data_IF_189754616505
#
_entry.id   IF_189754616505
#
_cell.length_a   1.000
_cell.length_b   1.000
_cell.length_c   1.000
_cell.angle_alpha   90.00
_cell.angle_beta   90.00
_cell.angle_gamma   90.00
#
_symmetry.space_group_name_H-M   'P 1'
#
loop_
_entity.id
_entity.type
_entity.pdbx_description
1 polymer ?
#
# COMPACT_ATOMS: atom_id res chain seq x y z
N UNK A 1 29.59 -26.70 74.69
CA UNK A 1 29.89 -25.17 75.54
C UNK A 1 30.00 -24.58 74.47
N UNK A 2 29.68 -23.93 73.59
CA UNK A 2 28.18 -23.38 74.39
C UNK A 2 28.76 -22.05 74.02
N UNK A 3 28.11 -21.07 73.92
CA UNK A 3 28.57 -19.91 72.58
C UNK A 3 28.59 -18.16 73.11
N UNK A 4 29.08 -17.63 71.95
CA UNK A 4 29.03 -15.98 72.45
C UNK A 4 28.70 -15.21 70.44
N UNK A 5 28.69 -14.38 70.65
CA UNK A 5 26.85 -13.71 70.91
C UNK A 5 26.79 -12.48 69.74
N UNK A 6 25.68 -12.29 69.69
CA UNK A 6 25.00 -11.12 68.89
C UNK A 6 25.43 -9.67 69.26
N UNK A 7 26.11 -8.88 68.89
CA UNK A 7 26.17 -7.42 68.77
C UNK A 7 25.33 -6.67 67.68
N UNK A 8 24.49 -5.89 68.64
CA UNK A 8 23.41 -5.15 67.60
C UNK A 8 24.09 -3.57 68.12
N UNK A 9 24.37 -2.88 67.40
CA UNK A 9 24.53 -1.58 67.53
C UNK A 9 23.85 -0.58 66.55
N UNK A 10 22.44 0.13 67.64
CA UNK A 10 21.75 1.21 67.26
C UNK A 10 22.44 2.93 67.52
N UNK A 11 22.91 2.95 66.58
CA UNK A 11 23.59 4.50 66.43
C UNK A 11 22.33 5.25 65.61
N UNK A 12 22.09 6.35 66.48
CA UNK A 12 20.83 7.35 65.61
C UNK A 12 22.02 8.17 65.71
N UNK A 13 21.81 8.78 64.26
CA UNK A 13 22.17 10.32 63.74
C UNK A 13 20.81 11.29 63.28
N UNK A 14 20.21 12.23 64.11
CA UNK A 14 19.85 12.85 63.68
C UNK A 14 20.80 13.70 62.92
N UNK A 15 20.25 14.24 61.62
CA UNK A 15 20.73 15.04 60.57
C UNK A 15 19.59 15.85 60.46
N UNK A 16 19.10 16.85 61.01
CA UNK A 16 17.93 18.07 60.26
C UNK A 16 18.87 18.43 58.92
N UNK A 17 18.44 18.21 57.63
CA UNK A 17 18.40 18.59 56.40
C UNK A 17 17.62 18.68 55.73
N UNK A 18 17.00 20.15 55.53
CA UNK A 18 15.74 20.58 54.52
C UNK A 18 16.36 20.32 53.30
N UNK A 19 15.93 19.10 52.98
CA UNK A 19 16.17 18.40 51.62
C UNK A 19 14.49 18.38 50.78
N UNK A 20 13.78 19.23 50.50
CA UNK A 20 12.58 18.70 50.08
C UNK A 20 13.01 17.66 49.15
N UNK A 21 12.11 15.69 49.91
CA UNK A 21 11.94 14.97 49.35
C UNK A 21 10.50 14.97 48.35
N UNK A 22 9.92 14.96 47.40
CA UNK A 22 9.48 14.91 46.21
C UNK A 22 9.50 13.42 46.39
N UNK A 23 8.62 12.84 47.10
CA UNK A 23 8.24 11.62 46.67
C UNK A 23 7.45 10.88 45.63
N UNK A 24 8.20 10.60 45.40
CA UNK A 24 8.30 9.74 43.36
C UNK A 24 7.02 8.95 43.93
N UNK A 25 5.24 9.32 43.65
CA UNK A 25 4.42 8.91 43.77
C UNK A 25 4.51 8.35 42.44
N UNK A 26 4.55 6.93 41.65
CA UNK A 26 4.46 6.49 40.59
C UNK A 26 3.24 6.64 39.98
N UNK A 27 3.82 8.16 38.76
CA UNK A 27 2.61 8.25 38.06
C UNK A 27 2.92 7.33 36.85
N UNK A 28 1.73 6.73 36.67
CA UNK A 28 1.54 5.76 35.66
C UNK A 28 1.85 6.27 34.36
N UNK A 29 2.80 6.68 33.59
CA UNK A 29 2.97 7.40 32.37
C UNK A 29 3.46 6.21 31.64
N UNK A 30 2.83 4.90 30.90
CA UNK A 30 3.02 4.24 30.05
C UNK A 30 2.18 5.19 29.02
N UNK A 31 3.44 5.65 28.50
CA UNK A 31 2.97 6.45 26.70
C UNK A 31 2.43 5.91 26.10
N UNK A 32 1.56 4.95 25.62
CA UNK A 32 1.04 4.27 24.46
C UNK A 32 0.32 5.20 23.91
N UNK A 33 0.64 5.38 22.44
CA UNK A 33 0.00 6.17 21.48
C UNK A 33 -1.19 5.56 21.21
N UNK A 34 -2.62 5.78 20.25
CA UNK A 34 -3.18 5.48 19.87
C UNK A 34 -2.92 4.47 19.21
N UNK A 35 -3.88 3.28 19.16
CA UNK A 35 -3.47 1.94 18.46
C UNK A 35 -4.84 1.91 17.26
N UNK A 36 -4.19 1.12 16.37
CA UNK A 36 -5.50 0.82 15.35
C UNK A 36 -6.56 -0.42 14.83
N UNK A 37 -7.44 -0.47 14.68
CA UNK A 37 -8.23 -1.14 14.28
C UNK A 37 -7.90 -1.48 12.76
N UNK A 38 -7.71 -2.80 11.43
CA UNK A 38 -8.51 -2.58 10.16
C UNK A 38 -9.32 -3.54 10.46
N UNK A 39 -9.98 -2.79 9.25
CA UNK A 39 -10.62 -4.54 8.71
C UNK A 39 -10.91 -3.95 7.20
N UNK A 40 -10.62 -5.11 6.56
CA UNK A 40 -10.76 -5.09 5.00
C UNK A 40 -11.87 -5.67 4.11
N UNK A 41 -11.97 -4.74 3.56
CA UNK A 41 -13.24 -5.13 2.19
C UNK A 41 -13.39 -6.49 1.47
N UNK A 42 -13.71 -6.39 0.88
CA UNK A 42 -13.91 -7.60 -0.29
C UNK A 42 -12.87 -7.97 -0.67
N UNK A 43 -12.85 -8.84 -1.97
CA UNK A 43 -11.56 -9.62 -2.50
C UNK A 43 -11.70 -9.10 -3.80
N UNK A 44 -10.85 -8.45 -4.79
CA UNK A 44 -10.93 -7.86 -6.08
C UNK A 44 -11.90 -7.20 -6.22
N UNK A 45 -12.14 -6.19 -4.80
CA UNK A 45 -12.70 -5.00 -5.06
C UNK A 45 -12.48 -4.00 -6.18
N UNK A 46 -12.97 -3.25 -7.20
CA UNK A 46 -12.78 -2.83 -8.60
C UNK A 46 -12.14 -3.17 -9.43
N UNK A 47 -12.11 -5.01 -9.64
CA UNK A 47 -11.01 -5.84 -10.49
C UNK A 47 -11.23 -5.27 -11.60
N UNK A 48 -12.94 -5.91 -12.07
CA UNK A 48 -13.93 -5.27 -13.29
C UNK A 48 -13.42 -3.94 -14.32
N UNK A 49 -13.34 -2.64 -13.44
CA UNK A 49 -13.05 -1.56 -13.79
C UNK A 49 -11.41 -1.52 -14.37
N UNK A 50 -10.84 -1.98 -13.69
CA UNK A 50 -9.18 -2.25 -13.47
C UNK A 50 -9.16 -3.23 -14.80
N UNK A 51 -9.31 -3.99 -15.16
CA UNK A 51 -9.32 -4.72 -15.91
C UNK A 51 -9.71 -4.11 -17.53
N UNK A 52 -10.74 -3.50 -17.34
CA UNK A 52 -11.50 -2.82 -18.74
C UNK A 52 -10.24 -1.75 -18.82
N UNK A 53 -9.81 -1.07 -18.10
CA UNK A 53 -8.65 -0.26 -18.50
C UNK A 53 -7.29 -1.37 -18.88
N UNK A 54 -7.05 -2.52 -18.92
CA UNK A 54 -5.96 -2.77 -18.96
C UNK A 54 -6.12 -3.60 -20.54
N UNK A 55 -7.45 -4.09 -20.44
CA UNK A 55 -7.78 -4.41 -21.75
C UNK A 55 -8.18 -3.94 -22.58
N UNK A 56 -8.22 -2.40 -22.95
CA UNK A 56 -7.81 -1.59 -23.78
C UNK A 56 -6.86 -1.26 -24.43
N UNK A 57 -5.67 -1.54 -23.36
CA UNK A 57 -3.94 -1.41 -23.39
C UNK A 57 -3.54 -2.57 -24.12
N UNK A 58 -4.80 -3.83 -24.53
CA UNK A 58 -3.82 -4.80 -25.00
C UNK A 58 -2.95 -6.14 -23.73
N UNK A 59 -3.41 -5.78 -22.79
CA UNK A 59 -2.67 -6.66 -21.55
C UNK A 59 -4.27 -7.70 -21.07
N UNK A 60 -3.37 -8.50 -20.75
CA UNK A 60 -4.39 -9.35 -20.03
C UNK A 60 -4.90 -8.70 -18.52
N UNK A 61 -5.76 -9.62 -18.25
CA UNK A 61 -6.81 -9.32 -16.86
C UNK A 61 -6.01 -9.95 -15.95
N UNK A 62 -5.96 -8.94 -14.56
CA UNK A 62 -5.73 -9.77 -13.30
C UNK A 62 -5.98 -10.89 -13.22
N UNK A 63 -5.51 -12.00 -12.09
CA UNK A 63 -5.55 -13.02 -11.66
C UNK A 63 -5.90 -13.01 -10.21
N UNK A 64 -6.86 -12.88 -9.29
CA UNK A 64 -7.17 -12.74 -8.13
C UNK A 64 -6.44 -14.18 -7.57
N UNK A 65 -5.54 -12.98 -6.68
CA UNK A 65 -4.76 -14.46 -6.01
C UNK A 65 -5.39 -15.65 -4.90
N UNK A 66 -5.08 -16.72 -4.85
CA UNK A 66 -5.93 -17.82 -3.93
C UNK A 66 -5.34 -17.45 -2.94
N UNK A 67 -5.75 -18.44 -1.57
CA UNK A 67 -5.45 -17.97 -0.45
C UNK A 67 -4.06 -18.89 0.25
N UNK A 68 -3.64 -19.77 -0.88
CA UNK A 68 -2.23 -20.47 -1.03
C UNK A 68 -1.47 -19.43 -1.43
N UNK A 69 -1.54 -18.35 -2.17
CA UNK A 69 -0.93 -17.25 -3.13
C UNK A 69 -0.54 -16.19 -2.00
N UNK A 70 -0.38 -16.25 -0.29
CA UNK A 70 0.05 -15.58 0.14
C UNK A 70 1.05 -14.27 -0.08
N UNK A 71 2.04 -14.42 -0.53
CA UNK A 71 3.24 -13.55 -1.02
C UNK A 71 2.28 -12.35 -1.77
N UNK A 72 1.33 -12.99 -2.64
CA UNK A 72 1.20 -11.91 -3.96
C UNK A 72 -0.39 -11.28 -3.15
N UNK A 73 -0.74 -11.44 -1.84
CA UNK A 73 -1.68 -11.21 -1.31
C UNK A 73 -1.63 -9.88 0.11
N UNK A 74 -2.25 -8.66 -0.04
CA UNK A 74 -2.45 -7.50 0.88
C UNK A 74 -2.30 -8.65 2.58
N UNK A 75 -1.70 -7.61 3.51
CA UNK A 75 -1.75 -8.44 4.89
C UNK A 75 -3.10 -8.78 5.40
N UNK A 76 -2.95 -10.07 5.68
CA UNK A 76 -4.36 -10.78 6.02
C UNK A 76 -4.97 -10.19 7.87
N UNK A 77 -3.29 -10.27 8.34
CA UNK A 77 -3.27 -10.14 9.42
C UNK A 77 -3.84 -8.64 9.85
N UNK A 78 -4.97 -8.14 10.07
CA UNK A 78 -5.73 -6.71 10.40
C UNK A 78 -5.16 -6.57 12.17
N UNK A 79 -4.68 -7.11 12.70
CA UNK A 79 -3.91 -6.52 13.78
C UNK A 79 -2.43 -6.65 13.71
N UNK A 80 -2.02 -6.75 12.64
CA UNK A 80 0.32 -6.80 12.75
C UNK A 80 0.13 -5.51 13.00
N UNK A 81 1.37 -4.92 13.11
CA UNK A 81 2.32 -3.70 13.09
C UNK A 81 2.49 -3.38 11.44
N UNK A 82 2.12 -4.19 10.64
CA UNK A 82 1.82 -3.53 9.07
C UNK A 82 1.09 -2.76 8.70
N UNK A 83 0.18 -2.94 9.68
CA UNK A 83 -0.70 -1.58 8.76
C UNK A 83 -0.60 -0.34 9.75
N UNK A 84 0.19 -0.63 10.56
CA UNK A 84 -0.04 0.56 11.84
C UNK A 84 0.65 2.45 11.18
N UNK A 85 1.40 1.99 10.60
CA UNK A 85 2.08 3.56 9.75
C UNK A 85 1.38 3.85 8.96
N UNK A 86 0.25 2.86 7.92
CA UNK A 86 -0.09 3.90 7.33
C UNK A 86 -1.25 3.90 7.68
N UNK A 87 -2.56 3.60 8.63
CA UNK A 87 -3.18 3.82 9.89
C UNK A 87 -3.16 5.00 10.77
N UNK A 88 -2.01 5.38 11.05
CA UNK A 88 -1.37 6.18 11.90
C UNK A 88 -1.19 7.55 10.70
N UNK A 89 -0.86 7.68 9.92
CA UNK A 89 -0.51 8.55 9.13
C UNK A 89 -1.89 9.29 8.57
N UNK A 90 -3.19 8.38 7.90
CA UNK A 90 -4.00 8.20 7.56
C UNK A 90 -4.94 9.18 8.14
N UNK A 91 -5.05 8.71 9.90
CA UNK A 91 -5.29 9.55 11.13
C UNK A 91 -4.84 9.93 12.01
N UNK A 92 -3.89 11.19 11.44
CA UNK A 92 -3.27 11.76 11.98
C UNK A 92 -3.66 12.38 12.80
N UNK A 93 -3.65 12.79 14.73
CA UNK A 93 -3.97 13.34 15.05
C UNK A 93 -3.87 14.97 15.45
N UNK A 94 -2.74 15.54 15.20
CA UNK A 94 -2.48 17.12 14.87
C UNK A 94 -2.82 17.44 13.22
N UNK A 95 -3.52 16.78 12.59
CA UNK A 95 -4.24 17.75 11.57
C UNK A 95 -2.89 18.34 10.98
N UNK A 96 -1.78 18.33 11.02
CA UNK A 96 -0.38 19.13 10.29
C UNK A 96 -0.02 18.65 9.25
N UNK A 97 -0.03 16.95 8.64
CA UNK A 97 0.05 16.78 7.63
C UNK A 97 -0.91 15.87 6.94
N UNK A 98 -1.35 15.86 5.93
CA UNK A 98 -2.28 15.05 5.59
C UNK A 98 -1.33 13.89 5.22
N UNK A 99 -1.63 12.71 5.21
CA UNK A 99 -0.97 11.68 4.08
C UNK A 99 -0.87 12.38 2.86
N UNK A 100 0.41 12.73 2.25
CA UNK A 100 0.47 12.74 0.73
C UNK A 100 1.21 11.14 0.56
N UNK A 101 0.68 10.91 -0.57
CA UNK A 101 0.58 10.09 -1.34
C UNK A 101 1.92 9.00 -1.27
N UNK A 102 3.32 9.80 -1.12
CA UNK A 102 4.48 9.23 -0.94
C UNK A 102 5.03 8.57 0.35
N UNK A 103 3.76 9.07 1.46
CA UNK A 103 4.68 8.30 2.63
C UNK A 103 4.01 7.03 2.76
N UNK A 104 3.17 6.43 2.31
CA UNK A 104 2.92 4.64 1.85
C UNK A 104 3.87 4.39 1.56
N UNK A 105 4.02 3.10 2.44
CA UNK A 105 4.72 1.93 2.90
C UNK A 105 4.51 0.92 2.28
N UNK A 106 5.10 -0.10 1.41
CA UNK A 106 4.74 -0.88 0.79
C UNK A 106 5.30 -2.02 1.62
N UNK A 107 4.14 -2.78 1.48
CA UNK A 107 3.66 -4.38 2.70
C UNK A 107 4.72 -5.76 2.23
N UNK A 108 4.96 -5.52 1.60
CA UNK A 108 5.68 -6.76 0.73
C UNK A 108 5.98 -6.90 -1.23
N UNK A 109 6.62 -7.34 -1.39
CA UNK A 109 7.48 -7.25 -3.19
C UNK A 109 6.10 -7.23 -3.99
N UNK A 110 5.92 -6.05 -4.43
CA UNK A 110 4.54 -5.71 -5.38
C UNK A 110 4.75 -4.55 -5.32
N UNK A 111 3.93 -4.47 -6.82
CA UNK A 111 3.74 -2.45 -7.58
C UNK A 111 2.28 -2.46 -6.70
N UNK A 112 2.12 -1.05 -6.39
CA UNK A 112 0.86 -1.00 -5.40
C UNK A 112 0.44 0.35 -5.95
N UNK A 113 -0.83 0.34 -6.08
CA UNK A 113 -1.80 1.55 -6.38
C UNK A 113 -2.94 1.98 -5.64
N UNK A 114 -2.81 3.30 -5.14
CA UNK A 114 -3.82 3.52 -3.87
C UNK A 114 -4.77 5.01 -4.02
N UNK A 115 -5.72 4.78 -3.78
CA UNK A 115 -6.38 6.06 -3.32
C UNK A 115 -6.81 6.56 -1.77
N UNK A 116 -6.88 7.43 -1.38
CA UNK A 116 -7.25 7.94 -0.39
C UNK A 116 -9.40 8.31 -0.68
N UNK A 117 -9.81 7.84 0.56
CA UNK A 117 -11.58 8.01 -0.07
C UNK A 117 -11.55 8.63 1.04
N UNK A 118 -13.16 9.52 1.22
CA UNK A 118 -13.42 10.08 1.87
C UNK A 118 -14.73 9.55 2.82
N UNK A 119 -14.71 8.46 2.18
CA UNK A 119 -15.78 7.30 3.07
C UNK A 119 -15.63 6.08 2.92
N UNK A 120 -16.09 4.77 3.38
CA UNK A 120 -15.82 3.77 3.11
C UNK A 120 -16.53 2.99 2.26
N UNK A 121 -16.95 3.26 0.85
CA UNK A 121 -17.15 3.40 -0.22
C UNK A 121 -16.06 3.90 -1.53
N UNK A 122 -16.13 2.86 -2.20
CA UNK A 122 -15.12 2.92 -3.54
C UNK A 122 -15.86 3.25 -4.91
N UNK A 123 -15.69 4.64 -5.14
CA UNK A 123 -15.76 4.61 -7.01
C UNK A 123 -15.01 3.82 -7.92
N UNK A 124 -14.75 2.53 -8.42
CA UNK A 124 -13.84 2.01 -9.11
C UNK A 124 -13.81 2.44 -9.96
N UNK A 125 -14.63 3.40 -10.85
CA UNK A 125 -14.33 3.91 -12.48
C UNK A 125 -13.42 5.15 -11.88
N UNK A 126 -14.01 6.33 -10.93
CA UNK A 126 -13.37 7.43 -10.34
C UNK A 126 -11.98 7.00 -10.03
N UNK A 127 -12.03 5.65 -9.04
CA UNK A 127 -10.48 5.58 -8.97
C UNK A 127 -9.90 4.89 -10.29
N UNK A 128 -10.06 4.37 -11.31
CA UNK A 128 -9.38 4.07 -12.40
C UNK A 128 -9.09 5.15 -13.01
N UNK A 129 -10.02 6.21 -12.91
CA UNK A 129 -9.54 7.83 -14.23
C UNK A 129 -8.62 8.25 -12.77
N UNK A 130 -8.81 8.27 -12.18
CA UNK A 130 -7.36 9.11 -11.08
C UNK A 130 -6.09 8.35 -11.31
N UNK A 131 -5.98 6.84 -11.24
CA UNK A 131 -4.67 6.47 -11.47
C UNK A 131 -4.44 6.54 -13.17
N UNK A 132 -5.42 6.91 -13.97
CA UNK A 132 -5.12 6.98 -15.49
C UNK A 132 -4.43 8.43 -15.76
N UNK A 133 -5.34 9.20 -15.01
CA UNK A 133 -4.86 10.54 -15.17
C UNK A 133 -3.52 11.10 -14.60
N UNK A 134 -2.57 10.16 -13.97
CA UNK A 134 -1.02 10.15 -13.65
C UNK A 134 -0.34 9.97 -14.96
N UNK A 135 -1.28 8.99 -16.14
CA UNK A 135 -0.32 9.39 -17.40
C UNK A 135 0.31 10.60 -18.25
N UNK A 136 -0.21 11.98 -17.53
CA UNK A 136 0.25 13.40 -18.06
C UNK A 136 1.48 13.64 -17.80
N UNK A 137 1.92 12.96 -16.37
CA UNK A 137 2.98 13.25 -15.44
C UNK A 137 4.26 12.37 -16.09
N UNK A 138 3.77 11.66 -17.41
CA UNK A 138 5.13 11.27 -17.82
C UNK A 138 5.37 11.83 -19.36
N UNK A 139 6.36 12.12 -19.48
CA UNK A 139 6.77 12.91 -21.06
C UNK A 139 7.01 11.85 -22.23
N UNK A 140 7.15 10.78 -21.92
CA UNK A 140 7.51 9.40 -22.47
C UNK A 140 7.15 8.22 -21.95
N UNK A 141 8.08 6.97 -22.73
CA UNK A 141 8.58 5.63 -21.62
C UNK A 141 8.71 5.81 -19.95
N UNK A 142 7.86 5.65 -19.44
CA UNK A 142 8.35 5.27 -17.55
C UNK A 142 9.69 4.81 -17.67
N UNK A 143 10.56 5.81 -16.98
CA UNK A 143 12.08 5.72 -16.66
C UNK A 143 12.07 4.13 -15.84
N UNK A 144 12.90 3.66 -15.44
CA UNK A 144 13.86 2.51 -14.49
C UNK A 144 13.52 2.90 -13.19
N UNK A 145 13.17 2.64 -12.24
CA UNK A 145 12.76 3.04 -10.95
C UNK A 145 14.49 3.28 -9.83
N UNK A 146 14.91 4.44 -10.58
CA UNK A 146 16.65 4.42 -10.03
C UNK A 146 16.45 5.52 -9.35
N UNK A 147 17.26 5.94 -8.18
CA UNK A 147 17.14 7.06 -7.47
C UNK A 147 17.18 8.18 -8.57
N UNK A 148 17.51 8.16 -9.40
CA UNK A 148 17.69 9.47 -10.40
C UNK A 148 15.91 9.91 -11.37
N UNK A 149 14.88 8.61 -10.59
CA UNK A 149 13.84 8.44 -10.85
C UNK A 149 12.66 8.76 -9.93
N UNK A 150 13.20 10.48 -10.32
CA UNK A 150 11.70 11.51 -9.28
C UNK A 150 10.36 11.10 -9.83
N UNK A 151 10.41 11.09 -10.70
CA UNK A 151 8.89 10.70 -11.33
C UNK A 151 7.75 9.45 -10.32
N UNK A 152 8.98 8.37 -9.64
CA UNK A 152 7.89 7.82 -8.73
C UNK A 152 8.08 8.08 -7.86
N UNK A 153 7.99 9.50 -7.21
CA UNK A 153 8.38 9.96 -5.51
C UNK A 153 6.67 9.95 -5.92
N UNK A 154 5.49 10.03 -6.35
CA UNK A 154 4.43 10.86 -6.84
C UNK A 154 3.93 9.05 -6.86
N UNK A 155 3.03 8.59 -6.18
CA UNK A 155 2.62 7.53 -5.79
C UNK A 155 1.29 7.26 -7.19
N UNK A 156 0.73 8.75 -7.23
CA UNK A 156 -0.39 8.61 -8.63
C UNK A 156 0.71 7.48 -9.78
N UNK A 157 2.17 8.26 -9.84
CA UNK A 157 2.48 7.62 -10.98
C UNK A 157 3.03 6.26 -10.65
N UNK A 158 3.13 5.94 -9.64
CA UNK A 158 2.96 4.26 -9.23
C UNK A 158 1.89 3.45 -9.51
N UNK A 159 0.97 4.14 -8.72
CA UNK A 159 -0.30 3.25 -9.07
C UNK A 159 -0.75 3.37 -10.66
N UNK A 160 -0.49 4.10 -11.58
CA UNK A 160 -0.83 4.44 -12.83
C UNK A 160 0.04 2.67 -13.66
N UNK A 161 1.20 2.84 -12.95
CA UNK A 161 2.38 1.76 -13.41
C UNK A 161 1.70 0.44 -12.71
N UNK A 162 1.45 0.28 -11.66
CA UNK A 162 0.43 -0.96 -10.91
C UNK A 162 -0.91 -1.43 -11.89
N UNK A 163 -1.95 -0.24 -11.95
CA UNK A 163 -2.56 -0.47 -13.12
C UNK A 163 -2.52 -1.40 -14.43
N UNK A 164 -1.59 -0.93 -15.25
CA UNK A 164 -0.64 -1.60 -16.37
C UNK A 164 0.17 -2.88 -15.94
N UNK A 165 0.52 -2.94 -15.25
CA UNK A 165 1.65 -4.39 -15.54
C UNK A 165 1.60 -4.96 -16.13
N UNK A 166 2.91 -4.97 -17.38
CA UNK A 166 2.51 -5.99 -18.64
C UNK A 166 3.04 -7.20 -18.18
N UNK A 167 3.53 -7.80 -16.90
CA UNK A 167 3.47 -9.02 -16.48
C UNK A 167 2.60 -10.27 -16.97
N UNK A 168 3.35 -11.53 -17.76
CA UNK A 168 2.12 -12.43 -17.65
C UNK A 168 1.92 -13.07 -16.74
N UNK A 169 0.29 -13.29 -16.75
CA UNK A 169 0.11 -14.07 -15.39
C UNK A 169 -0.16 -12.98 -14.22
N UNK A 170 -0.34 -11.58 -14.50
CA UNK A 170 0.11 -10.87 -13.11
C UNK A 170 -1.32 -10.74 -12.05
N UNK A 171 -1.15 -10.91 -11.18
CA UNK A 171 -2.27 -11.18 -9.88
C UNK A 171 -2.08 -9.28 -9.49
N UNK A 172 -4.07 -9.15 -9.14
CA UNK A 172 -4.36 -8.26 -8.12
C UNK A 172 -5.04 -8.32 -7.22
N UNK A 173 -4.34 -7.95 -5.92
CA UNK A 173 -5.48 -7.80 -4.85
C UNK A 173 -5.80 -6.61 -4.36
N UNK A 174 -7.21 -6.19 -4.23
CA UNK A 174 -7.62 -5.21 -4.54
C UNK A 174 -8.42 -5.16 -3.50
N UNK A 175 -8.64 -3.99 -2.57
CA UNK A 175 -9.02 -4.18 -1.26
C UNK A 175 -9.35 -2.91 -0.68
N UNK A 176 -10.27 -2.07 -0.21
CA UNK A 176 -10.83 -1.15 0.45
C UNK A 176 -10.26 -1.76 2.03
N UNK A 177 -9.97 -0.57 2.48
CA UNK A 177 -9.23 -0.90 3.92
C UNK A 177 -9.92 0.72 4.64
N UNK A 178 -10.36 -0.28 6.02
CA UNK A 178 -10.60 0.92 6.71
C UNK A 178 -10.16 1.04 8.14
N UNK A 179 -8.98 1.92 8.39
CA UNK A 179 -8.19 2.23 9.55
C UNK A 179 -9.11 2.65 10.49
N UNK A 180 -9.45 2.27 12.17
CA UNK A 180 -10.50 2.82 13.22
C UNK A 180 -9.43 3.36 14.42
N UNK A 181 -9.65 4.33 14.44
CA UNK A 181 -8.99 4.24 16.09
C UNK A 181 -8.58 4.17 17.10
N UNK A 182 -8.43 3.06 18.04
CA UNK A 182 -8.78 2.70 19.44
C UNK A 182 -8.32 4.10 20.28
N UNK A 183 -9.19 3.91 21.09
CA UNK A 183 -8.63 5.69 22.31
C UNK A 183 -8.10 4.64 22.95
N UNK A 184 -6.64 5.04 24.25
CA UNK A 184 -6.28 4.28 24.87
C UNK A 184 -7.06 4.69 25.90
N UNK A 185 -7.80 3.89 26.34
CA UNK A 185 -8.84 3.82 27.91
C UNK A 185 -8.98 5.03 28.39
N UNK A 186 -10.15 5.79 27.93
CA UNK A 186 -10.99 6.89 28.80
C UNK A 186 -11.28 6.17 30.03
N UNK A 187 -10.84 6.41 31.05
CA UNK A 187 -11.63 5.96 33.00
C UNK A 187 -12.94 6.93 32.80
N UNK A 188 -13.72 6.34 32.50
CA UNK A 188 -15.55 6.26 32.97
C UNK A 188 -15.90 8.19 32.38
N UNK A 189 -16.96 7.67 31.81
CA UNK A 189 -18.94 8.41 31.92
C UNK A 189 -19.65 8.63 31.08
N UNK A 190 -20.50 7.45 31.21
CA UNK A 190 -21.76 8.00 30.45
C UNK A 190 -21.86 9.19 29.27
N UNK A 191 -22.02 8.86 28.04
CA UNK A 191 -22.87 9.60 26.79
C UNK A 191 -22.83 8.95 25.80
N UNK A 192 -23.90 8.89 25.14
CA UNK A 192 -23.72 8.02 23.90
C UNK A 192 -23.05 8.69 22.75
N UNK A 193 -22.64 7.51 21.90
CA UNK A 193 -21.97 7.87 20.76
C UNK A 193 -21.09 8.83 19.85
N UNK A 194 -19.66 8.73 20.79
CA UNK A 194 -18.60 9.26 20.12
C UNK A 194 -18.03 7.99 18.70
N UNK A 195 -18.35 7.94 17.96
CA UNK A 195 -18.36 7.25 16.79
C UNK A 195 -16.01 7.22 16.51
N UNK A 196 -15.41 6.46 16.93
CA UNK A 196 -14.37 5.91 16.70
C UNK A 196 -14.05 7.07 15.20
N UNK A 197 -12.75 7.23 15.33
CA UNK A 197 -12.15 8.39 14.45
C UNK A 197 -12.09 7.11 13.22
N UNK A 198 -11.97 7.53 11.85
CA UNK A 198 -11.85 6.62 11.24
C UNK A 198 -11.43 7.11 9.91
N UNK A 199 -10.57 6.57 8.64
CA UNK A 199 -9.88 6.47 7.60
C UNK A 199 -10.03 5.51 6.38
N UNK A 200 -10.58 5.41 5.54
CA UNK A 200 -10.10 4.60 4.49
C UNK A 200 -9.18 5.05 3.36
N UNK A 201 -9.08 3.56 2.37
CA UNK A 201 -7.95 3.88 1.67
C UNK A 201 -8.60 2.70 0.84
N UNK A 202 -8.55 2.89 -0.56
CA UNK A 202 -8.49 2.00 -1.65
C UNK A 202 -7.46 1.55 -2.17
N UNK A 203 -6.86 0.27 -1.86
CA UNK A 203 -5.38 -0.08 -2.10
C UNK A 203 -5.33 -1.58 -3.31
N UNK A 204 -4.59 -1.88 -4.23
CA UNK A 204 -4.28 -2.43 -5.28
C UNK A 204 -2.84 -2.45 -4.98
N UNK A 205 -2.46 -4.14 -4.47
CA UNK A 205 -1.13 -4.84 -4.83
C UNK A 205 -1.17 -5.45 -5.64
N UNK A 206 -0.38 -4.84 -6.96
CA UNK A 206 0.01 -6.14 -8.34
C UNK A 206 1.15 -6.66 -8.27
N UNK A 207 1.43 -7.93 -8.59
CA UNK A 207 2.31 -9.21 -8.36
C UNK A 207 2.95 -9.21 -10.03
N UNK A 208 4.09 -9.87 -10.67
CA UNK A 208 5.02 -9.15 -10.23
C UNK A 208 5.41 -7.79 -9.65
N UNK A 209 6.38 -7.51 -8.94
CA UNK A 209 6.61 -6.43 -8.85
C UNK A 209 7.58 -5.49 -10.16
N UNK A 210 6.80 -4.41 -10.51
CA UNK A 210 7.67 -3.99 -11.91
C UNK A 210 8.01 -2.68 -11.70
N UNK A 211 8.31 -2.11 -10.44
CA UNK A 211 9.00 -0.77 -10.13
C UNK A 211 10.14 -1.52 -9.32
N UNK A 212 10.29 -3.04 -9.28
CA UNK A 212 11.63 -2.88 -8.67
C UNK A 212 12.73 -2.23 -9.03
N UNK A 213 14.10 -1.90 -7.74
CA UNK A 213 14.86 -0.72 -7.72
C UNK A 213 15.95 -1.36 -8.41
N UNK A 214 16.32 -0.73 -9.41
CA UNK A 214 17.86 -0.52 -10.19
C UNK A 214 17.46 -1.67 -11.02
N UNK A 215 16.34 -1.93 -11.70
CA UNK A 215 15.63 -2.81 -12.67
C UNK A 215 15.70 -2.23 -13.71
N UNK A 216 15.01 -3.23 -15.09
CA UNK A 216 14.53 -2.62 -16.40
C UNK A 216 13.36 -2.04 -15.80
N UNK A 217 13.20 -0.68 -16.81
CA UNK A 217 11.88 0.17 -16.85
C UNK A 217 10.68 -0.68 -17.10
N UNK A 218 9.63 -0.65 -16.40
CA UNK A 218 8.27 -1.02 -15.86
C UNK A 218 7.90 -1.27 -17.51
N UNK A 219 7.78 -0.76 -18.32
CA UNK A 219 7.14 -1.13 -19.52
C UNK A 219 8.65 -1.13 -20.96
N UNK A 220 7.97 -1.66 -21.83
CA UNK A 220 8.55 -1.62 -23.42
C UNK A 220 8.11 -0.66 -24.00
N UNK A 221 8.06 0.21 -24.66
CA UNK A 221 8.04 0.49 -26.02
C UNK A 221 6.73 0.26 -26.50
N UNK A 222 6.84 -0.72 -27.05
CA UNK A 222 5.40 -1.53 -27.70
C UNK A 222 4.78 -1.33 -26.76
N UNK A 223 4.38 -1.48 -25.17
CA UNK A 223 3.56 -2.01 -24.20
C UNK A 223 2.84 -0.20 -24.21
N UNK A 224 4.11 0.88 -24.01
CA UNK A 224 3.59 2.07 -23.32
C UNK A 224 2.99 2.98 -24.58
N UNK A 225 3.28 1.94 -25.92
CA UNK A 225 2.69 2.85 -27.43
C UNK A 225 1.12 2.33 -27.08
N UNK A 226 0.48 0.76 -27.18
CA UNK A 226 -0.30 0.30 -26.46
C UNK A 226 -1.39 1.24 -25.65
N UNK A 227 -0.41 1.18 -24.31
CA UNK A 227 -1.28 1.91 -23.33
C UNK A 227 -1.76 3.74 -23.49
N UNK A 228 -0.84 4.39 -23.96
CA UNK A 228 -1.01 5.76 -24.41
C UNK A 228 -2.14 6.28 -25.63
N UNK A 229 -2.32 5.01 -26.38
CA UNK A 229 -2.96 4.88 -27.59
C UNK A 229 -4.61 4.68 -26.96
N UNK A 230 -4.52 3.81 -25.68
CA UNK A 230 -6.02 3.30 -25.10
C UNK A 230 -5.98 4.88 -23.78
N UNK A 231 -5.11 5.35 -23.56
CA UNK A 231 -5.90 6.53 -22.76
C UNK A 231 -6.18 8.23 -23.40
N UNK A 232 -5.16 7.90 -24.75
CA UNK A 232 -5.42 9.09 -25.68
C UNK A 232 -7.11 8.98 -26.43
N UNK A 233 -7.48 7.39 -26.40
CA UNK A 233 -8.72 7.51 -27.61
C UNK A 233 -8.03 7.38 -29.13
N UNK A 234 -6.38 7.61 -29.24
CA UNK A 234 -5.85 7.07 -30.65
C UNK A 234 -6.11 5.84 -31.33
N UNK A 235 -6.65 5.16 -32.13
CA UNK A 235 -7.12 3.97 -32.37
C UNK A 235 -5.65 3.40 -32.65
N UNK A 236 -5.49 2.75 -32.06
CA UNK A 236 -4.24 1.80 -32.12
C UNK A 236 -4.16 1.34 -33.18
N UNK A 237 -2.85 1.64 -34.60
CA UNK A 237 -2.69 1.46 -35.68
C UNK A 237 -2.76 -0.39 -35.72
N UNK A 238 -3.75 -1.02 -36.16
CA UNK A 238 -3.86 -2.38 -36.26
C UNK A 238 -2.00 -2.57 -36.85
N UNK A 239 -1.19 -3.20 -35.56
CA UNK A 239 -0.09 -3.46 -36.08
C UNK A 239 -0.43 -4.74 -36.45
N UNK A 240 0.03 -5.35 -37.60
CA UNK A 240 -0.33 -6.41 -38.39
C UNK A 240 -0.07 -7.77 -37.69
N UNK A 241 -0.31 -8.56 -37.36
CA UNK A 241 -0.37 -9.36 -36.60
C UNK A 241 0.50 -10.34 -38.10
N UNK A 242 1.71 -10.95 -37.54
CA UNK A 242 2.53 -11.23 -39.03
C UNK A 242 1.73 -12.83 -39.26
N UNK A 243 0.95 -12.67 -40.18
CA UNK A 243 0.70 -13.84 -40.55
C UNK A 243 2.00 -14.47 -41.29
N UNK A 244 2.54 -15.38 -41.16
CA UNK A 244 3.23 -16.41 -41.54
C UNK A 244 2.43 -17.25 -42.98
N UNK A 245 2.44 -16.48 -44.26
CA UNK A 245 2.12 -17.14 -45.32
C UNK A 245 3.04 -18.21 -45.26
N UNK A 246 2.76 -19.67 -45.65
CA UNK A 246 3.74 -20.40 -46.03
C UNK A 246 3.43 -20.58 -47.64
N UNK A 247 4.03 -20.67 -48.35
CA UNK A 247 4.76 -20.68 -49.43
C UNK A 247 4.83 -22.14 -50.14
N UNK A 248 3.84 -22.43 -51.05
CA UNK A 248 4.46 -24.20 -51.24
C UNK A 248 4.52 -23.96 -53.03
N UNK A 249 5.90 -23.73 -53.14
CA UNK A 249 6.11 -24.21 -54.46
C UNK A 249 5.79 -25.78 -54.87
N UNK A 250 5.01 -25.39 -55.83
CA UNK A 250 4.55 -26.73 -56.91
C UNK A 250 5.40 -26.50 -58.16
N UNK A 251 6.50 -26.92 -58.00
CA UNK A 251 7.56 -27.19 -59.17
C UNK A 251 6.82 -28.63 -59.96
N UNK A 252 6.13 -28.39 -61.01
CA UNK A 252 6.03 -29.81 -62.09
C UNK A 252 7.04 -29.10 -63.02
N UNK A 253 7.83 -30.00 -63.62
CA UNK A 253 8.86 -30.33 -64.80
C UNK A 253 7.86 -31.34 -65.20
N UNK A 254 8.15 -31.27 -66.29
CA UNK A 254 7.81 -32.23 -67.59
C UNK A 254 7.33 -33.45 -67.72
N UNK A 255 6.65 -34.40 -68.31
CA UNK A 255 6.55 -35.08 -70.01
C UNK A 255 5.60 -34.70 -70.44
#
# INVERSE_FOLDING_TARGET
MGPSKIVLVVGALLALGSGTLSTMAQNGQNGQGPTYRVTLGEEGECLQEIDTARQAAGLAKFIQPTADEATKRLPLETVSNAWDPLCKDLLNPTGTKALSREDIQDFQDGTYAFEILTSGTVDCKATVDLWKGAFKNFSGLPPANTDAATVYQDKLNVSFVALYNPSTGATADCRLVTCTEIPALQKSATGDGESNRQAFIFVCMTFPDVLERDQKAPFTQEEWDRISAAITGSAAVAFPSFIVIAMTVLSIAML
#
